data_IF_383468482657
#
_entry.id   IF_383468482657
#
_cell.length_a   1.000
_cell.length_b   1.000
_cell.length_c   1.000
_cell.angle_alpha   90.00
_cell.angle_beta   90.00
_cell.angle_gamma   90.00
#
_symmetry.space_group_name_H-M   'P 1'
#
loop_
_entity.id
_entity.type
_entity.pdbx_description
1 polymer ?
#
# COMPACT_ATOMS: atom_id res chain seq x y z
N UNK A 1 14.21 -0.87 10.33
CA UNK A 1 12.96 -1.19 10.91
C UNK A 1 12.09 -2.38 10.81
N UNK A 2 11.67 -2.28 9.57
CA UNK A 2 10.86 -3.77 8.93
C UNK A 2 11.37 -4.97 9.07
N UNK A 3 12.65 -5.02 9.12
CA UNK A 3 13.32 -6.14 8.80
C UNK A 3 13.42 -7.08 10.50
N UNK A 4 13.39 -6.13 11.78
CA UNK A 4 13.75 -6.22 12.82
C UNK A 4 11.47 -6.75 12.99
N UNK A 5 10.71 -6.33 12.50
CA UNK A 5 9.25 -6.19 12.84
C UNK A 5 8.88 -7.50 12.21
N UNK A 6 9.83 -7.71 10.65
CA UNK A 6 9.22 -9.46 10.47
C UNK A 6 10.00 -10.27 11.22
N UNK A 7 11.25 -10.41 11.80
CA UNK A 7 11.56 -11.08 12.77
C UNK A 7 10.96 -11.37 14.07
N UNK A 8 10.25 -10.53 14.56
CA UNK A 8 9.26 -11.17 15.41
C UNK A 8 7.94 -11.05 15.88
N UNK A 9 7.49 -10.52 14.42
CA UNK A 9 6.18 -11.78 13.85
C UNK A 9 6.49 -13.17 13.81
N UNK A 10 7.82 -13.39 13.16
CA UNK A 10 8.22 -15.47 13.30
C UNK A 10 8.28 -15.52 14.63
N UNK A 11 8.91 -14.93 15.60
CA UNK A 11 9.63 -15.45 16.31
C UNK A 11 7.54 -15.96 17.59
N UNK A 12 6.67 -15.00 17.38
CA UNK A 12 5.76 -14.62 18.08
C UNK A 12 4.88 -15.89 17.18
N UNK A 13 5.15 -16.41 16.05
CA UNK A 13 4.51 -17.11 15.05
C UNK A 13 5.22 -18.87 15.67
N UNK A 14 6.49 -18.84 16.36
CA UNK A 14 6.91 -19.54 16.96
C UNK A 14 8.39 -20.45 15.73
N UNK A 15 8.23 -19.13 14.49
CA UNK A 15 8.92 -20.06 13.88
C UNK A 15 10.69 -19.08 13.90
N UNK A 16 11.19 -19.70 13.12
CA UNK A 16 12.96 -19.05 13.93
C UNK A 16 12.54 -17.27 13.32
N UNK A 17 13.97 -16.11 14.08
CA UNK A 17 13.65 -15.28 13.99
C UNK A 17 14.49 -14.74 12.54
N UNK A 18 14.20 -15.21 11.05
CA UNK A 18 15.21 -15.45 9.84
C UNK A 18 14.56 -14.32 8.96
N UNK A 19 14.71 -14.53 7.86
CA UNK A 19 13.80 -13.57 6.47
C UNK A 19 12.98 -14.55 5.96
N UNK A 20 13.45 -16.06 6.39
CA UNK A 20 12.28 -17.01 5.75
C UNK A 20 10.99 -17.46 6.35
N UNK A 21 11.52 -17.28 8.01
CA UNK A 21 10.20 -17.78 9.24
C UNK A 21 9.40 -16.16 9.12
N UNK A 22 9.93 -14.99 8.54
CA UNK A 22 9.19 -13.56 8.36
C UNK A 22 8.69 -13.55 7.38
N UNK A 23 8.78 -14.06 6.21
CA UNK A 23 8.48 -13.98 4.92
C UNK A 23 7.15 -14.83 5.15
N UNK A 24 7.25 -16.10 5.70
CA UNK A 24 6.09 -17.39 5.59
C UNK A 24 5.19 -16.81 6.93
N UNK A 25 5.59 -16.12 7.73
CA UNK A 25 4.76 -16.20 8.91
C UNK A 25 3.46 -14.90 8.40
N UNK A 26 4.23 -13.89 7.78
CA UNK A 26 3.48 -12.82 6.89
C UNK A 26 2.38 -13.41 6.19
N UNK A 27 2.90 -14.45 5.16
CA UNK A 27 2.32 -14.99 4.32
C UNK A 27 0.89 -16.00 5.16
N UNK A 28 1.34 -16.64 6.02
CA UNK A 28 0.24 -17.61 6.63
C UNK A 28 -0.87 -16.48 7.10
N UNK A 29 -0.17 -15.32 8.30
CA UNK A 29 -1.52 -14.66 8.93
C UNK A 29 -2.09 -13.86 7.73
N UNK A 30 -1.60 -13.50 6.51
CA UNK A 30 -2.24 -12.69 5.28
C UNK A 30 -3.63 -13.62 5.02
N UNK A 31 -3.03 -14.85 4.68
CA UNK A 31 -4.50 -16.07 4.35
C UNK A 31 -5.02 -16.06 5.29
N UNK A 32 -5.03 -16.32 6.42
CA UNK A 32 -5.91 -16.72 7.18
C UNK A 32 -7.09 -15.35 8.04
N UNK A 33 -6.43 -14.60 7.42
CA UNK A 33 -7.10 -12.56 7.16
C UNK A 33 -7.73 -12.91 6.25
N UNK A 34 -7.82 -14.07 4.85
CA UNK A 34 -8.32 -13.97 3.92
C UNK A 34 -8.38 -13.09 2.88
N UNK A 35 -6.80 -12.59 2.76
CA UNK A 35 -5.95 -11.58 2.01
C UNK A 35 -5.76 -12.65 0.57
N UNK A 36 -5.52 -12.41 -0.69
CA UNK A 36 -5.57 -12.94 -1.53
C UNK A 36 -3.91 -13.25 -1.37
N UNK A 37 -3.36 -14.66 -1.20
CA UNK A 37 -1.83 -14.56 -1.43
C UNK A 37 -1.33 -15.14 -2.63
N UNK A 38 -1.84 -15.58 -4.02
CA UNK A 38 -1.69 -15.82 -5.01
C UNK A 38 -0.81 -14.68 -5.81
N UNK A 39 0.33 -15.36 -6.33
CA UNK A 39 1.53 -14.97 -6.57
C UNK A 39 2.19 -14.11 -5.72
N UNK A 40 2.25 -14.38 -4.80
CA UNK A 40 2.72 -13.29 -3.63
C UNK A 40 3.74 -13.49 -3.07
N UNK A 41 5.32 -13.76 -3.39
CA UNK A 41 6.61 -13.83 -3.28
C UNK A 41 7.40 -12.78 -2.52
N UNK A 42 7.76 -13.31 -1.00
CA UNK A 42 8.10 -12.83 -0.35
C UNK A 42 9.64 -13.06 0.11
N UNK A 43 10.91 -12.61 -0.41
CA UNK A 43 12.14 -12.83 0.25
C UNK A 43 12.83 -12.14 1.57
N UNK A 44 11.96 -10.99 1.72
CA UNK A 44 12.35 -10.27 2.88
C UNK A 44 10.88 -9.18 3.69
N UNK A 45 10.95 -8.54 4.70
CA UNK A 45 9.96 -7.86 5.25
C UNK A 45 9.93 -6.54 4.82
N UNK A 46 10.90 -5.98 4.51
CA UNK A 46 11.23 -4.70 3.92
C UNK A 46 10.73 -3.90 2.53
N UNK A 47 10.58 -4.99 1.57
CA UNK A 47 10.30 -4.56 0.41
C UNK A 47 11.25 -4.55 -0.42
N UNK A 48 12.70 -4.48 0.04
CA UNK A 48 13.69 -3.90 -1.04
C UNK A 48 14.20 -4.83 -1.57
N UNK A 49 13.84 -6.35 -1.77
CA UNK A 49 14.64 -7.43 -2.67
C UNK A 49 13.56 -7.23 -3.78
N UNK A 50 14.44 -7.40 -5.16
CA UNK A 50 13.92 -7.18 -6.46
C UNK A 50 13.29 -8.56 -6.71
N UNK A 51 13.61 -9.66 -5.72
CA UNK A 51 12.91 -10.89 -5.97
C UNK A 51 11.12 -10.71 -5.35
N UNK A 52 11.20 -9.82 -4.70
CA UNK A 52 9.54 -9.78 -4.44
C UNK A 52 8.54 -9.65 -5.27
N UNK A 53 7.40 -9.86 -4.86
CA UNK A 53 6.26 -10.03 -6.20
C UNK A 53 5.01 -9.75 -5.23
N UNK A 54 4.32 -8.69 -5.06
CA UNK A 54 2.92 -8.68 -5.19
C UNK A 54 2.24 -8.03 -6.06
N UNK A 55 1.17 -8.53 -6.29
CA UNK A 55 -0.41 -7.92 -6.77
C UNK A 55 -1.32 -6.58 -6.16
N UNK A 56 -1.30 -5.90 -6.83
CA UNK A 56 -2.37 -4.79 -6.87
C UNK A 56 -3.51 -5.39 -5.83
N UNK A 57 -4.00 -6.28 -6.37
CA UNK A 57 -5.39 -7.39 -5.36
C UNK A 57 -4.70 -7.44 -4.23
N UNK A 58 -3.54 -8.18 -4.06
CA UNK A 58 -3.10 -8.53 -2.46
C UNK A 58 -2.89 -6.92 -1.65
N UNK A 59 -2.27 -6.20 -2.42
CA UNK A 59 -2.39 -4.75 -1.39
C UNK A 59 -3.75 -4.25 -1.20
N UNK A 60 -4.77 -4.53 -1.94
CA UNK A 60 -5.89 -3.88 -1.77
C UNK A 60 -6.80 -4.84 -0.67
N UNK A 61 -6.57 -5.89 -0.77
CA UNK A 61 -6.93 -6.75 0.39
C UNK A 61 -6.39 -6.31 1.43
N UNK A 62 -5.37 -6.10 1.85
CA UNK A 62 -4.48 -5.77 3.33
C UNK A 62 -5.62 -4.22 3.12
N UNK A 63 -5.29 -3.40 2.60
CA UNK A 63 -6.04 -1.94 2.58
C UNK A 63 -7.86 -2.59 3.17
N UNK A 64 -8.21 -3.20 2.16
CA UNK A 64 -9.93 -3.32 2.45
C UNK A 64 -9.73 -3.78 3.86
N UNK A 65 -9.34 -4.67 4.38
CA UNK A 65 -9.02 -5.49 6.02
C UNK A 65 -8.94 -3.96 6.71
N UNK A 66 -7.98 -3.18 6.72
CA UNK A 66 -7.42 -2.59 7.66
C UNK A 66 -8.70 -1.23 7.65
N UNK A 67 -9.39 -1.10 6.23
CA UNK A 67 -10.49 -0.42 6.67
C UNK A 67 -11.78 -0.97 7.58
N UNK A 68 -11.91 -2.15 7.08
CA UNK A 68 -13.56 -2.96 7.85
C UNK A 68 -13.19 -3.67 9.08
N UNK A 69 -11.98 -3.42 9.30
CA UNK A 69 -11.95 -4.09 11.11
C UNK A 69 -10.83 -3.12 11.81
N UNK A 70 -11.70 -2.91 12.98
CA UNK A 70 -11.36 -1.48 13.71
C UNK A 70 -9.80 -1.91 14.62
N UNK A 71 -9.61 -3.38 14.69
CA UNK A 71 -8.04 -3.63 15.17
C UNK A 71 -7.15 -3.44 14.40
N UNK A 72 -7.43 -3.14 13.13
CA UNK A 72 -6.34 -2.76 11.65
C UNK A 72 -6.59 -1.75 11.47
N UNK A 73 -7.27 -0.88 11.91
CA UNK A 73 -7.53 0.48 11.20
C UNK A 73 -5.75 1.51 11.69
N UNK A 74 -5.80 1.84 12.57
CA UNK A 74 -4.08 2.05 12.86
C UNK A 74 -3.41 2.30 12.05
N UNK A 75 -3.58 1.24 10.67
CA UNK A 75 -2.40 1.23 9.57
C UNK A 75 -2.69 2.37 8.64
N UNK A 76 -4.28 2.78 8.51
CA UNK A 76 -4.95 3.79 7.78
C UNK A 76 -4.70 5.49 8.02
N UNK A 77 -4.53 5.12 9.44
CA UNK A 77 -3.92 6.25 10.29
C UNK A 77 -2.80 6.46 10.22
N UNK A 78 -2.17 5.91 10.42
CA UNK A 78 -0.30 5.89 9.99
C UNK A 78 0.10 6.05 8.26
N UNK A 79 -0.44 6.30 7.31
CA UNK A 79 -0.28 6.71 6.04
C UNK A 79 -0.29 7.94 5.94
N UNK A 80 0.91 7.94 4.89
CA UNK A 80 0.89 10.04 4.62
C UNK A 80 -0.19 10.23 3.84
N UNK A 81 -0.20 11.77 4.26
CA UNK A 81 -1.55 12.60 3.32
C UNK A 81 -0.42 13.31 2.42
N UNK A 82 -0.95 13.07 1.50
CA UNK A 82 -0.72 13.46 -0.04
C UNK A 82 -0.68 15.30 0.66
N UNK A 83 0.73 15.97 -0.29
CA UNK A 83 0.96 17.35 0.10
C UNK A 83 0.77 17.22 1.70
N UNK A 84 1.28 16.45 2.73
CA UNK A 84 0.90 17.22 4.10
C UNK A 84 1.75 16.69 4.84
N UNK A 85 2.02 15.46 5.00
CA UNK A 85 2.89 14.25 5.75
C UNK A 85 4.07 13.32 5.25
N UNK A 86 4.96 12.89 5.63
CA UNK A 86 5.57 11.99 5.21
C UNK A 86 6.04 11.44 3.62
N UNK A 87 6.23 10.62 3.08
CA UNK A 87 6.62 10.26 1.63
C UNK A 87 6.06 11.05 0.47
N UNK A 88 4.61 11.47 0.86
CA UNK A 88 3.79 12.81 -0.05
C UNK A 88 4.21 13.71 0.46
N UNK A 89 4.87 14.48 0.92
CA UNK A 89 4.60 15.75 1.75
C UNK A 89 4.99 17.02 0.39
N UNK A 90 6.26 16.24 -0.43
CA UNK A 90 6.15 17.25 -1.32
C UNK A 90 5.37 16.55 -2.99
N UNK A 91 4.77 15.73 -2.74
CA UNK A 91 3.98 15.38 -4.28
C UNK A 91 2.42 15.56 -3.99
N UNK A 92 1.65 15.66 -5.27
CA UNK A 92 0.69 16.12 -5.40
C UNK A 92 0.40 17.92 -4.96
N UNK A 93 1.31 17.98 -6.35
CA UNK A 93 1.27 19.75 -6.64
C UNK A 93 0.36 20.66 -6.21
N UNK A 94 0.36 21.60 -5.60
CA UNK A 94 -0.24 22.69 -5.41
C UNK A 94 -1.57 23.44 -6.22
N UNK A 95 -2.81 23.26 -6.17
CA UNK A 95 -4.03 22.72 -6.91
C UNK A 95 -4.46 21.55 -7.37
N UNK A 96 -3.78 20.51 -6.96
CA UNK A 96 -4.24 18.73 -7.36
C UNK A 96 -5.24 19.27 -6.34
N UNK A 97 -6.72 18.15 -7.11
CA UNK A 97 -7.77 18.08 -6.63
C UNK A 97 -7.34 17.08 -4.95
N UNK A 98 -6.93 15.98 -5.13
CA UNK A 98 -6.21 15.05 -4.43
C UNK A 98 -5.63 15.67 -2.69
N UNK A 99 -5.35 16.90 -2.85
CA UNK A 99 -4.31 16.98 -2.08
C UNK A 99 -4.70 17.08 -0.55
N UNK A 100 -4.07 16.27 0.65
CA UNK A 100 -4.90 16.10 1.61
C UNK A 100 -6.02 15.03 1.86
N UNK A 101 -6.57 14.85 0.45
CA UNK A 101 -7.93 13.75 0.31
C UNK A 101 -7.22 12.20 0.26
N UNK A 102 -5.78 11.85 -0.19
CA UNK A 102 -5.26 10.84 -0.21
C UNK A 102 -4.39 10.29 0.96
N UNK A 103 -4.48 9.45 1.67
CA UNK A 103 -3.62 8.28 2.62
C UNK A 103 -3.37 7.21 1.53
N UNK A 104 -1.65 7.65 1.70
CA UNK A 104 -1.20 6.65 1.29
C UNK A 104 0.72 6.35 1.19
N UNK A 105 0.77 4.80 1.36
CA UNK A 105 1.59 4.37 1.19
C UNK A 105 2.75 4.48 -0.46
N UNK A 106 4.04 4.60 -0.26
CA UNK A 106 4.56 4.72 -1.51
C UNK A 106 5.86 3.72 -1.18
N UNK A 107 5.69 2.99 -2.96
CA UNK A 107 7.18 2.24 -2.66
C UNK A 107 7.94 2.38 -3.80
N UNK A 108 9.10 2.44 -4.02
CA UNK A 108 9.83 2.82 -4.51
C UNK A 108 11.13 1.71 -4.97
N UNK A 109 12.22 1.37 -5.84
CA UNK A 109 12.84 0.80 -6.40
C UNK A 109 13.25 1.51 -7.88
N UNK A 110 14.37 0.58 -7.89
CA UNK A 110 15.58 1.90 -9.45
C UNK A 110 14.02 1.54 -10.50
N UNK A 111 13.25 0.41 -10.75
CA UNK A 111 12.65 0.35 -12.16
C UNK A 111 11.25 -0.61 -11.79
N UNK A 112 10.82 -0.01 -9.90
CA UNK A 112 9.50 -0.12 -9.81
C UNK A 112 9.20 0.95 -9.03
N UNK A 113 7.64 1.65 -9.02
CA UNK A 113 7.18 2.73 -8.49
C UNK A 113 5.68 1.99 -7.93
N UNK A 114 5.15 2.53 -6.95
CA UNK A 114 3.74 2.73 -6.57
C UNK A 114 3.25 3.04 -5.61
N UNK A 115 2.01 3.11 -5.21
CA UNK A 115 1.10 3.99 -4.58
C UNK A 115 -0.13 3.08 -4.28
N UNK A 116 -0.04 3.03 -2.89
CA UNK A 116 -1.36 2.14 -2.41
C UNK A 116 -1.66 2.86 -1.06
N UNK A 117 -3.01 3.02 -0.89
CA UNK A 117 -4.13 3.60 0.18
C UNK A 117 -5.29 4.08 0.18
N UNK A 118 -5.96 4.96 0.54
CA UNK A 118 -7.71 5.42 0.36
C UNK A 118 -7.56 6.85 -0.10
N UNK A 119 -8.46 6.79 -0.45
CA UNK A 119 -9.19 8.48 -1.21
C UNK A 119 -10.48 8.66 -0.63
N UNK A 120 -10.30 10.00 -0.57
CA UNK A 120 -11.99 10.52 0.08
C UNK A 120 -12.36 10.78 -1.36
N UNK A 121 -13.29 10.69 -2.39
CA UNK A 121 -13.78 10.87 -3.07
C UNK A 121 -14.67 12.35 -3.13
N UNK A 122 -14.83 12.97 -3.87
CA UNK A 122 -15.64 14.60 -3.74
C UNK A 122 -17.05 14.26 -3.43
N UNK A 123 -17.72 13.29 -3.81
CA UNK A 123 -18.62 12.64 -3.14
C UNK A 123 -19.11 12.17 -2.01
N UNK A 124 -17.74 12.07 -1.06
CA UNK A 124 -17.63 11.68 0.10
C UNK A 124 -17.36 10.09 0.83
N UNK A 125 -17.19 9.63 -0.40
CA UNK A 125 -16.83 7.88 -0.46
C UNK A 125 -15.33 8.15 -0.27
N UNK A 126 -14.63 6.80 0.04
CA UNK A 126 -13.81 6.26 0.73
C UNK A 126 -13.42 5.23 -0.03
N UNK A 127 -12.58 4.89 -0.94
CA UNK A 127 -12.22 4.10 -2.25
C UNK A 127 -10.80 3.91 -1.79
N UNK A 128 -10.44 2.40 -1.64
CA UNK A 128 -9.20 1.57 -1.32
C UNK A 128 -8.46 1.31 -2.84
N UNK A 129 -7.24 1.65 -2.56
CA UNK A 129 -6.29 1.75 -4.40
C UNK A 129 -5.23 1.23 -4.30
N UNK A 130 -4.26 0.55 -5.49
CA UNK A 130 -3.05 -0.39 -5.03
C UNK A 130 -3.34 0.06 -7.11
N UNK A 131 -1.97 0.80 -7.00
CA UNK A 131 -1.47 1.42 -8.43
C UNK A 131 0.22 0.62 -8.50
N UNK A 132 0.85 -0.20 -9.32
CA UNK A 132 2.05 -0.65 -9.55
C UNK A 132 2.50 -0.23 -10.84
N UNK A 133 4.05 0.42 -11.11
CA UNK A 133 4.52 0.55 -12.63
C UNK A 133 5.46 -0.08 -12.36
N UNK A 134 5.83 -0.93 -13.29
CA UNK A 134 6.96 -1.29 -13.65
C UNK A 134 7.94 -1.20 -15.02
N UNK A 135 9.14 -1.37 -14.33
CA UNK A 135 9.74 -1.51 -15.71
C UNK A 135 10.30 0.59 -16.01
N UNK A 136 9.73 1.52 -15.39
CA UNK A 136 10.26 2.91 -15.40
C UNK A 136 10.23 3.67 -14.45
N UNK A 137 11.28 4.57 -14.85
CA UNK A 137 12.33 5.27 -13.58
C UNK A 137 11.19 6.26 -12.86
N UNK A 138 11.57 5.99 -11.50
CA UNK A 138 10.60 6.91 -10.51
C UNK A 138 10.34 8.42 -10.66
N UNK A 139 10.67 8.67 -11.47
CA UNK A 139 10.73 10.52 -11.89
C UNK A 139 9.93 10.34 -13.17
N UNK A 140 9.68 9.24 -13.77
CA UNK A 140 8.58 9.38 -14.65
C UNK A 140 7.27 8.50 -14.02
N UNK A 141 7.17 7.63 -13.27
CA UNK A 141 5.73 6.71 -12.73
C UNK A 141 5.35 7.70 -11.72
N UNK A 142 6.47 8.62 -10.97
CA UNK A 142 5.14 9.31 -9.71
C UNK A 142 4.10 10.57 -10.15
N UNK A 143 4.99 10.84 -11.58
CA UNK A 143 3.00 11.84 -11.39
C UNK A 143 2.23 11.24 -12.07
N UNK A 144 2.40 10.11 -13.07
CA UNK A 144 1.60 9.29 -13.04
C UNK A 144 0.81 8.74 -12.22
N UNK A 145 1.29 7.93 -11.05
CA UNK A 145 0.83 7.47 -10.05
C UNK A 145 -0.12 8.68 -8.93
N UNK A 146 0.23 9.97 -8.97
CA UNK A 146 -0.65 10.86 -8.67
C UNK A 146 -1.69 10.94 -9.48
N UNK A 147 -1.54 11.29 -10.81
CA UNK A 147 -2.54 11.58 -11.64
C UNK A 147 -3.87 10.67 -11.87
N UNK A 148 -3.12 9.37 -11.27
CA UNK A 148 -4.16 7.87 -11.44
C UNK A 148 -4.92 8.47 -9.87
N UNK A 149 -4.57 8.79 -8.59
CA UNK A 149 -4.90 8.65 -7.36
C UNK A 149 -6.05 9.94 -7.76
N UNK A 150 -5.24 11.12 -8.03
CA UNK A 150 -6.12 12.26 -8.21
C UNK A 150 -7.51 12.41 -8.91
N UNK A 151 -7.56 11.13 -9.98
CA UNK A 151 -8.78 11.02 -10.99
C UNK A 151 -9.69 9.93 -10.34
N UNK A 152 -9.56 9.44 -9.29
CA UNK A 152 -10.16 8.47 -7.86
C UNK A 152 -10.83 9.64 -7.12
N UNK A 153 -10.21 10.83 -6.65
CA UNK A 153 -10.77 12.27 -5.95
C UNK A 153 -11.48 12.22 -6.45
N UNK A 154 -11.32 12.34 -7.66
CA UNK A 154 -12.69 13.74 -8.62
C UNK A 154 -13.85 12.62 -8.84
N UNK A 155 -13.35 11.35 -9.11
CA UNK A 155 -14.68 10.30 -9.38
C UNK A 155 -15.90 10.59 -8.58
N UNK A 156 -17.52 10.81 -9.35
CA UNK A 156 -18.53 10.66 -8.60
C UNK A 156 -19.18 8.96 -8.87
N UNK A 157 -18.51 8.12 -7.88
CA UNK A 157 -18.54 6.57 -8.75
C UNK A 157 -20.12 6.61 -7.85
N UNK A 158 -21.03 6.84 -8.49
CA UNK A 158 -22.68 6.09 -8.17
C UNK A 158 -22.31 4.68 -8.75
N UNK A 159 -22.87 3.45 -7.80
CA UNK A 159 -23.54 2.51 -7.95
C UNK A 159 -24.16 2.92 -8.93
N UNK A 160 -23.85 1.89 -9.74
CA UNK A 160 -25.25 1.59 -10.97
C UNK A 160 -26.01 0.73 -10.32
N UNK A 161 -27.57 1.91 -10.02
CA UNK A 161 -28.88 1.27 -9.31
C UNK A 161 -29.47 0.11 -10.24
#
# INVERSE_FOLDING_TARGET
>A
MYKRQGREIAVQQGKPATFAGATESIRHILGDNGVTTVGLTMFDASGLSLKNRVSSHTLVDVLRLSATQDQNRAILDDLPVSGGSGTLSNRFYDGSLARGWVRAKTGTLSSASSLAGIVVTRDGRVLVFAFIINGEEPSAARPVLDALATSLQACGCQPAH
#
